data_IF_848397502795
#
_entry.id   IF_848397502795
#
_cell.length_a   1.000
_cell.length_b   1.000
_cell.length_c   1.000
_cell.angle_alpha   90.00
_cell.angle_beta   90.00
_cell.angle_gamma   90.00
#
_symmetry.space_group_name_H-M   'P 1'
#
loop_
_entity.id
_entity.type
_entity.pdbx_description
1 polymer ?
#
# COMPACT_ATOMS: atom_id res chain seq x y z
N UNK A 1 -12.31 10.02 1.97
CA UNK A 1 -12.66 10.08 3.30
C UNK A 1 -11.51 10.81 3.52
N UNK A 2 -11.55 12.08 3.67
CA UNK A 2 -10.84 13.01 4.62
C UNK A 2 -11.96 13.81 5.28
N UNK A 3 -11.70 14.35 6.86
CA UNK A 3 -11.99 15.03 7.59
C UNK A 3 -13.51 14.59 8.25
N UNK A 4 -13.10 13.40 8.92
CA UNK A 4 -13.95 13.19 10.42
C UNK A 4 -12.81 12.63 11.35
N UNK A 5 -12.79 13.16 12.60
CA UNK A 5 -12.18 13.12 13.61
C UNK A 5 -12.95 12.56 14.73
N UNK A 6 -13.01 11.30 15.01
CA UNK A 6 -13.83 11.06 15.99
C UNK A 6 -12.88 11.14 17.33
N UNK A 7 -13.40 11.68 18.04
CA UNK A 7 -12.49 12.03 19.58
C UNK A 7 -13.18 10.70 20.36
N UNK A 8 -12.45 9.85 20.64
CA UNK A 8 -12.84 8.63 21.56
C UNK A 8 -12.56 9.60 22.72
N UNK A 9 -12.73 9.17 23.94
CA UNK A 9 -12.16 9.74 25.10
C UNK A 9 -11.97 8.39 25.64
N UNK A 10 -10.52 8.72 26.27
CA UNK A 10 -9.85 6.97 26.33
C UNK A 10 -10.00 7.11 27.88
N UNK A 11 -10.42 6.28 28.52
CA UNK A 11 -10.50 6.56 30.42
C UNK A 11 -9.28 5.52 31.18
N UNK A 12 -8.31 5.13 30.02
CA UNK A 12 -7.31 4.32 30.66
C UNK A 12 -6.33 4.97 29.68
N UNK A 13 -4.81 5.62 30.32
CA UNK A 13 -3.90 5.74 29.43
C UNK A 13 -3.05 4.35 28.76
N UNK A 14 -3.31 3.15 29.27
CA UNK A 14 -2.93 1.90 28.07
C UNK A 14 -3.79 1.65 27.30
N UNK A 15 -5.03 1.98 26.94
CA UNK A 15 -5.59 1.97 25.67
C UNK A 15 -5.44 2.50 25.10
N UNK A 16 -5.04 3.97 25.16
CA UNK A 16 -4.71 5.26 24.25
C UNK A 16 -3.37 4.64 23.81
N UNK A 17 -2.60 4.58 24.58
CA UNK A 17 -1.34 3.74 24.13
C UNK A 17 -1.23 2.58 22.93
N UNK A 18 -1.94 1.70 23.48
CA UNK A 18 -2.45 0.12 22.13
C UNK A 18 -3.43 0.74 21.00
N UNK A 19 -4.10 1.67 21.13
CA UNK A 19 -5.19 2.50 19.83
C UNK A 19 -3.66 3.06 19.09
N UNK A 20 -3.08 3.60 19.64
CA UNK A 20 -2.00 4.48 18.68
C UNK A 20 -0.70 3.76 18.62
N UNK A 21 0.15 2.57 19.41
CA UNK A 21 0.31 1.52 18.30
C UNK A 21 -0.20 0.37 17.55
N UNK A 22 -1.42 0.27 17.76
CA UNK A 22 -1.96 -0.68 16.65
C UNK A 22 -2.41 0.74 15.17
N UNK A 23 -2.49 1.80 15.50
CA UNK A 23 -2.60 3.18 14.28
C UNK A 23 -1.21 3.07 13.64
N UNK A 24 -0.42 3.51 14.73
CA UNK A 24 1.46 3.62 13.74
C UNK A 24 1.49 2.26 13.14
N UNK A 25 1.81 0.98 13.29
CA UNK A 25 1.62 -0.12 12.60
C UNK A 25 1.21 -0.20 11.35
N UNK A 26 -0.41 -0.18 11.64
CA UNK A 26 -1.29 0.60 10.72
C UNK A 26 -0.42 0.93 9.01
N UNK A 27 -0.48 2.53 9.48
CA UNK A 27 0.03 3.15 8.67
C UNK A 27 0.76 3.23 8.27
N UNK A 28 2.38 2.96 8.98
CA UNK A 28 3.79 2.23 8.43
C UNK A 28 3.72 1.09 8.02
N UNK A 29 3.22 0.18 8.15
CA UNK A 29 3.63 -1.15 7.74
C UNK A 29 2.48 -2.11 7.10
N UNK A 30 1.13 -1.40 6.69
CA UNK A 30 0.42 -2.62 6.29
C UNK A 30 -0.23 -1.24 4.74
N UNK A 31 -0.38 -0.13 5.47
CA UNK A 31 -1.03 1.35 4.03
C UNK A 31 -0.50 1.44 3.38
N UNK A 32 -0.77 1.02 2.07
CA UNK A 32 -0.18 1.69 1.08
C UNK A 32 -0.50 2.99 0.50
N UNK A 33 0.51 4.33 0.01
CA UNK A 33 0.39 5.47 0.11
C UNK A 33 0.41 6.08 -1.30
N UNK A 34 -0.56 6.84 -1.71
CA UNK A 34 -0.62 6.97 -3.60
C UNK A 34 0.65 8.05 -3.67
N UNK A 35 1.03 8.92 -2.58
CA UNK A 35 2.10 9.82 -2.54
C UNK A 35 3.76 9.02 -2.70
N UNK A 36 3.64 7.84 -2.14
CA UNK A 36 4.90 6.61 -1.73
C UNK A 36 4.58 5.92 -3.29
N UNK A 37 3.98 6.15 -4.52
CA UNK A 37 3.46 5.18 -5.49
C UNK A 37 3.43 3.90 -5.23
N UNK A 38 2.19 4.05 -4.15
CA UNK A 38 1.50 3.01 -3.33
C UNK A 38 2.72 1.82 -2.73
N UNK A 39 3.73 2.23 -2.19
CA UNK A 39 4.51 1.24 -1.15
C UNK A 39 4.15 1.85 0.29
N UNK A 40 4.82 1.07 0.87
CA UNK A 40 4.34 1.42 2.30
C UNK A 40 5.56 2.41 3.08
N UNK A 41 5.24 3.00 3.85
CA UNK A 41 6.41 3.98 4.59
C UNK A 41 7.34 3.51 4.89
N UNK A 42 7.21 1.90 5.97
CA UNK A 42 8.51 1.21 5.98
C UNK A 42 9.06 0.76 4.75
N UNK A 43 8.76 1.00 4.04
CA UNK A 43 9.44 0.09 2.73
C UNK A 43 10.17 1.32 1.78
N UNK A 44 9.43 2.18 2.23
CA UNK A 44 10.55 3.70 1.74
C UNK A 44 11.50 3.98 2.70
N UNK A 45 11.20 3.81 4.41
CA UNK A 45 12.41 3.83 5.33
C UNK A 45 13.51 3.41 4.96
N UNK A 46 13.34 1.90 5.07
CA UNK A 46 13.86 0.67 4.62
C UNK A 46 14.68 -0.06 3.25
N UNK A 47 14.65 1.61 2.03
CA UNK A 47 15.03 1.68 0.84
C UNK A 47 14.37 0.47 0.27
N UNK A 48 13.63 -0.51 0.52
CA UNK A 48 13.12 -1.61 -0.35
C UNK A 48 11.78 -1.00 -1.48
N UNK A 49 11.64 0.10 -1.38
CA UNK A 49 10.61 0.68 -2.64
C UNK A 49 11.37 0.53 -4.29
N UNK A 50 12.37 0.82 -4.46
CA UNK A 50 12.88 0.41 -6.24
C UNK A 50 12.43 -1.06 -6.16
N UNK A 51 12.91 -1.86 -4.97
CA UNK A 51 12.54 -3.31 -5.90
C UNK A 51 11.67 -3.80 -6.21
N UNK A 52 10.96 -3.38 -4.96
CA UNK A 52 9.00 -3.63 -5.51
C UNK A 52 8.77 -3.03 -6.49
N UNK A 53 8.65 -1.65 -6.89
CA UNK A 53 8.20 -0.75 -8.20
C UNK A 53 8.79 -1.33 -9.63
N UNK A 54 10.08 -1.95 -9.55
CA UNK A 54 10.75 -2.50 -10.71
C UNK A 54 10.21 -4.02 -11.04
N UNK A 55 9.96 -4.38 -10.08
CA UNK A 55 9.20 -6.03 -10.32
C UNK A 55 7.90 -5.74 -10.28
N UNK A 56 6.95 -4.58 -10.19
CA UNK A 56 6.03 -4.83 -10.08
C UNK A 56 5.65 -4.63 -11.60
N UNK A 57 6.51 -3.43 -12.27
CA UNK A 57 6.24 -2.91 -13.46
C UNK A 57 6.47 -4.34 -14.44
N UNK A 58 7.48 -5.32 -14.15
CA UNK A 58 8.33 -5.99 -14.96
C UNK A 58 6.79 -7.08 -14.83
N UNK A 59 5.85 -7.40 -13.69
CA UNK A 59 4.71 -8.10 -13.99
C UNK A 59 3.49 -7.59 -14.75
N UNK A 60 3.73 -6.36 -14.87
CA UNK A 60 2.29 -5.63 -14.98
C UNK A 60 2.82 -5.19 -16.82
N UNK A 61 4.08 -5.34 -17.41
CA UNK A 61 4.57 -5.11 -18.44
C UNK A 61 3.80 -6.98 -19.44
N UNK A 62 4.26 -7.88 -18.85
CA UNK A 62 4.29 -9.59 -19.22
C UNK A 62 2.69 -9.48 -19.20
N UNK A 63 2.12 -9.27 -18.30
CA UNK A 63 0.33 -9.44 -18.31
C UNK A 63 -0.11 -8.47 -19.69
N UNK A 64 0.31 -7.45 -20.00
CA UNK A 64 -0.12 -6.75 -21.10
C UNK A 64 0.24 -7.53 -22.16
N UNK A 65 1.34 -7.89 -22.59
CA UNK A 65 1.79 -8.70 -23.52
C UNK A 65 1.19 -9.92 -23.79
N UNK A 66 1.07 -10.94 -22.59
CA UNK A 66 0.30 -12.13 -22.46
C UNK A 66 -1.28 -11.47 -23.33
N UNK A 67 -1.91 -10.61 -22.52
CA UNK A 67 -3.51 -9.93 -23.08
C UNK A 67 -3.69 -9.27 -24.67
N UNK A 68 -2.15 -8.83 -25.07
CA UNK A 68 -2.19 -8.55 -26.63
C UNK A 68 -2.07 -9.79 -27.28
N UNK A 69 -1.19 -10.67 -27.06
CA UNK A 69 -1.38 -12.09 -27.99
C UNK A 69 -2.64 -12.57 -27.68
N UNK A 70 -3.44 -12.93 -26.99
CA UNK A 70 -4.91 -13.75 -26.34
C UNK A 70 -5.43 -13.29 -27.53
N UNK A 71 -5.96 -11.60 -27.57
CA UNK A 71 -6.94 -10.85 -28.40
C UNK A 71 -5.99 -10.69 -29.82
N UNK A 72 -5.07 -10.93 -30.34
CA UNK A 72 -4.68 -11.73 -31.52
C UNK A 72 -4.91 -12.94 -32.12
N UNK A 73 -4.72 -13.46 -31.10
CA UNK A 73 -5.17 -15.19 -31.45
C UNK A 73 -6.91 -14.85 -31.70
N UNK A 74 -7.56 -14.48 -30.79
CA UNK A 74 -8.78 -14.46 -30.73
C UNK A 74 -9.99 -13.67 -31.67
N UNK A 75 -8.96 -12.36 -32.59
CA UNK A 75 -9.67 -11.44 -33.24
C UNK A 75 -9.33 -11.70 -34.69
N UNK A 76 -9.59 -13.41 -35.21
CA UNK A 76 -9.52 -13.68 -36.10
C UNK A 76 -10.80 -14.88 -36.29
#
# INVERSE_FOLDING_TARGET
>A
MKNRILLENYFLPGDLEAQIEAFVDHYNHQRYHEGLNNVTPADVYFGRDKAILQQRERIKRKTLEARRLHHRLHAA
#
